data_IF_467711883073
#
_entry.id   IF_467711883073
#
_cell.length_a   1.000
_cell.length_b   1.000
_cell.length_c   1.000
_cell.angle_alpha   90.00
_cell.angle_beta   90.00
_cell.angle_gamma   90.00
#
_symmetry.space_group_name_H-M   'P 1'
#
loop_
_entity.id
_entity.type
_entity.pdbx_description
1 polymer ?
#
# COMPACT_ATOMS: atom_id res chain seq x y z
N UNK A 1 -13.51 7.45 0.69
CA UNK A 1 -13.29 7.21 1.76
C UNK A 1 -11.93 5.71 1.28
N UNK A 2 -10.58 6.06 1.92
CA UNK A 2 -9.79 4.87 1.37
C UNK A 2 -9.76 3.66 2.25
N UNK A 3 -9.94 2.97 2.17
CA UNK A 3 -10.05 1.46 2.85
C UNK A 3 -8.62 0.81 2.94
N UNK A 4 -7.87 0.09 3.54
CA UNK A 4 -6.88 -1.30 3.75
C UNK A 4 -7.20 -2.25 4.17
N UNK A 5 -8.12 -3.05 3.32
CA UNK A 5 -8.32 -4.58 3.69
C UNK A 5 -7.52 -5.70 3.92
N UNK A 6 -7.17 -5.80 4.95
CA UNK A 6 -6.41 -7.16 5.22
C UNK A 6 -7.31 -8.77 5.42
N UNK A 7 -7.06 -9.42 4.55
CA UNK A 7 -8.13 -10.80 4.01
C UNK A 7 -6.85 -11.78 4.89
N UNK A 8 -7.14 -12.31 5.53
CA UNK A 8 -6.57 -13.49 6.40
C UNK A 8 -7.17 -14.96 5.32
N UNK A 9 -6.30 -15.93 4.85
CA UNK A 9 -6.56 -16.80 4.42
C UNK A 9 -5.75 -18.07 4.47
N UNK A 10 -6.22 -19.08 3.96
CA UNK A 10 -5.60 -20.69 4.36
C UNK A 10 -5.98 -21.09 2.89
N UNK A 11 -4.38 -21.84 2.17
CA UNK A 11 -4.66 -22.24 1.15
C UNK A 11 -4.73 -23.74 1.61
N UNK A 12 -6.03 -24.08 0.52
CA UNK A 12 -6.46 -25.34 0.53
C UNK A 12 -6.12 -26.64 -0.23
N UNK A 13 -4.50 -26.30 -1.04
CA UNK A 13 -3.74 -26.77 -1.99
C UNK A 13 -2.26 -26.25 -1.61
N UNK A 14 -1.42 -26.51 -1.88
CA UNK A 14 -0.13 -26.00 -2.38
C UNK A 14 -0.26 -24.67 -3.00
N UNK A 15 0.34 -23.61 -2.58
CA UNK A 15 0.67 -22.64 -4.24
C UNK A 15 1.96 -22.64 -4.34
N UNK A 16 2.38 -23.07 -5.79
CA UNK A 16 3.90 -23.33 -6.46
C UNK A 16 4.15 -21.43 -6.20
N UNK A 17 5.74 -21.57 -6.07
CA UNK A 17 6.57 -20.54 -5.75
C UNK A 17 6.04 -19.01 -7.37
N UNK A 18 5.76 -19.93 -8.55
CA UNK A 18 6.14 -19.18 -9.37
C UNK A 18 4.43 -18.52 -9.62
N UNK A 19 3.69 -18.76 -8.97
CA UNK A 19 1.79 -17.76 -8.98
C UNK A 19 2.12 -16.75 -7.67
N UNK A 20 3.29 -16.72 -6.88
CA UNK A 20 3.48 -15.98 -6.11
C UNK A 20 3.93 -14.65 -6.21
N UNK A 21 3.30 -14.31 -7.13
CA UNK A 21 4.18 -12.75 -7.95
C UNK A 21 2.75 -11.83 -8.03
N UNK A 22 3.82 -10.93 -8.15
CA UNK A 22 2.63 -9.92 -7.35
C UNK A 22 1.97 -9.63 -9.13
N UNK A 23 2.12 -9.68 -10.09
CA UNK A 23 1.03 -10.63 -11.31
C UNK A 23 -0.07 -11.06 -11.04
N UNK A 24 0.16 -12.21 -10.52
CA UNK A 24 -0.75 -13.40 -10.29
C UNK A 24 -1.67 -12.18 -9.45
N UNK A 25 -1.16 -12.00 -8.20
CA UNK A 25 -2.26 -11.63 -7.18
C UNK A 25 -2.80 -9.86 -7.90
N UNK A 26 -2.38 -9.02 -8.53
CA UNK A 26 -2.91 -8.34 -9.55
C UNK A 26 -4.28 -9.20 -10.51
N UNK A 27 -3.70 -10.42 -11.44
CA UNK A 27 -4.73 -11.16 -12.13
C UNK A 27 -5.77 -11.31 -11.24
N UNK A 28 -5.46 -11.72 -9.79
CA UNK A 28 -6.26 -12.24 -8.98
C UNK A 28 -7.52 -11.37 -8.48
N UNK A 29 -7.15 -10.02 -8.56
CA UNK A 29 -7.91 -9.15 -7.94
C UNK A 29 -8.87 -8.80 -9.30
N UNK A 30 -8.56 -8.48 -10.32
CA UNK A 30 -9.55 -8.19 -11.68
C UNK A 30 -10.00 -9.06 -11.78
N UNK A 31 -9.58 -10.60 -11.33
CA UNK A 31 -10.84 -11.35 -11.47
C UNK A 31 -11.76 -11.86 -10.81
N UNK A 32 -11.40 -11.11 -9.60
CA UNK A 32 -12.32 -10.90 -8.50
C UNK A 32 -13.63 -10.14 -9.03
N UNK A 33 -13.25 -8.56 -9.03
CA UNK A 33 -13.72 -7.72 -9.14
C UNK A 33 -14.63 -7.89 -10.80
N UNK A 34 -14.01 -8.94 -12.24
CA UNK A 34 -14.83 -9.53 -12.86
C UNK A 34 -16.19 -10.25 -12.50
N UNK A 35 -15.68 -10.69 -11.58
CA UNK A 35 -16.59 -11.74 -11.02
C UNK A 35 -18.07 -10.80 -10.04
N UNK A 36 -17.85 -10.04 -10.05
CA UNK A 36 -18.91 -8.69 -9.93
C UNK A 36 -19.57 -8.21 -10.71
N UNK A 37 -18.75 -7.50 -11.23
CA UNK A 37 -18.57 -6.33 -12.33
C UNK A 37 -17.87 -6.70 -13.28
N UNK A 38 -18.41 -7.40 -14.30
CA UNK A 38 -17.09 -7.80 -15.88
C UNK A 38 -16.88 -6.19 -16.41
N UNK A 39 -17.78 -5.20 -16.50
CA UNK A 39 -17.77 -4.05 -16.81
C UNK A 39 -16.43 -2.92 -15.97
N UNK A 40 -16.94 -3.01 -14.92
CA UNK A 40 -15.42 -2.48 -13.51
C UNK A 40 -13.97 -2.92 -14.20
N UNK A 41 -14.42 -4.69 -14.28
CA UNK A 41 -13.12 -5.38 -14.53
C UNK A 41 -12.00 -4.70 -15.83
N UNK A 42 -12.77 -5.26 -16.63
CA UNK A 42 -12.28 -4.44 -17.74
C UNK A 42 -11.69 -3.15 -17.61
N UNK A 43 -12.64 -2.01 -17.50
CA UNK A 43 -12.26 -0.55 -17.03
C UNK A 43 -10.95 -0.48 -16.11
N UNK A 44 -10.67 -1.50 -15.05
CA UNK A 44 -9.71 -1.75 -13.97
C UNK A 44 -8.18 -2.30 -15.20
N UNK A 45 -8.62 -3.43 -16.09
CA UNK A 45 -7.63 -3.99 -16.76
C UNK A 45 -6.90 -2.53 -17.50
N UNK A 46 -7.77 -2.35 -18.41
CA UNK A 46 -7.33 -1.04 -19.34
C UNK A 46 -6.56 0.24 -19.03
N UNK A 47 -6.70 0.92 -18.47
CA UNK A 47 -6.26 2.01 -17.08
C UNK A 47 -4.84 1.90 -17.23
N UNK A 48 -4.36 3.09 -17.72
CA UNK A 48 -2.90 2.67 -17.69
C UNK A 48 -2.04 3.77 -17.15
N UNK A 49 -3.53 4.41 -16.21
CA UNK A 49 -2.77 5.66 -15.34
C UNK A 49 -3.23 4.80 -13.53
N UNK A 50 -2.79 6.38 -12.73
CA UNK A 50 -2.73 5.79 -11.53
C UNK A 50 -4.13 4.54 -11.11
N UNK A 51 -3.90 3.47 -11.05
CA UNK A 51 -5.48 2.44 -10.63
C UNK A 51 -5.79 3.01 -9.21
N UNK A 52 -7.07 3.17 -8.93
CA UNK A 52 -7.50 3.73 -7.63
C UNK A 52 -7.62 2.34 -6.21
N UNK A 53 -6.52 1.09 -6.59
CA UNK A 53 -6.41 0.39 -6.13
C UNK A 53 -4.81 -0.14 -5.70
N UNK A 54 -4.54 -0.59 -4.90
CA UNK A 54 -2.98 -0.88 -4.57
C UNK A 54 -3.51 -2.42 -3.61
N UNK A 55 -2.05 -3.48 -3.85
CA UNK A 55 -2.20 -4.70 -3.17
C UNK A 55 -0.74 -4.58 -2.54
N UNK A 56 -0.71 -5.59 -1.56
CA UNK A 56 0.34 -6.47 -1.33
C UNK A 56 1.04 -7.19 -2.06
N UNK A 57 2.30 -7.96 -1.81
CA UNK A 57 2.77 -9.62 -1.88
C UNK A 57 1.50 -10.26 -0.66
N UNK A 58 1.56 -11.63 -1.08
CA UNK A 58 1.12 -12.58 -0.28
C UNK A 58 2.14 -12.71 0.75
N UNK A 59 1.44 -12.48 2.05
CA UNK A 59 2.11 -13.03 3.26
C UNK A 59 2.07 -13.85 4.05
N UNK A 60 2.89 -14.53 4.38
CA UNK A 60 2.71 -15.69 5.21
C UNK A 60 2.93 -15.24 6.73
N UNK A 61 1.61 -15.67 7.73
CA UNK A 61 1.78 -14.98 9.32
C UNK A 61 2.78 -16.27 10.06
N UNK A 62 3.63 -15.27 9.92
CA UNK A 62 4.81 -16.43 10.75
C UNK A 62 3.98 -15.90 12.45
N UNK A 63 4.13 -16.89 12.92
CA UNK A 63 4.39 -16.00 14.30
C UNK A 63 5.13 -16.45 14.86
N UNK A 64 6.37 -15.47 14.67
CA UNK A 64 7.62 -15.82 15.35
C UNK A 64 7.57 -15.41 16.74
N UNK A 65 8.14 -16.70 17.14
CA UNK A 65 8.33 -17.12 18.51
C UNK A 65 9.03 -15.85 18.81
N UNK A 66 9.14 -14.91 19.66
CA UNK A 66 9.83 -13.78 19.82
C UNK A 66 10.84 -12.50 19.31
N UNK A 67 10.45 -12.72 17.88
CA UNK A 67 10.76 -11.90 16.90
C UNK A 67 9.89 -10.71 16.79
N UNK A 68 11.07 -9.35 16.60
CA UNK A 68 10.03 -8.17 16.77
C UNK A 68 9.68 -8.19 15.41
N UNK A 69 8.50 -7.82 15.01
CA UNK A 69 7.71 -7.64 13.76
C UNK A 69 8.43 -6.59 12.69
N UNK A 70 9.08 -7.36 11.98
CA UNK A 70 10.07 -6.49 11.33
C UNK A 70 9.82 -5.87 10.34
N UNK A 71 9.97 -4.22 9.95
CA UNK A 71 9.18 -3.62 8.96
C UNK A 71 9.08 -3.75 7.87
N UNK A 72 9.82 -5.02 6.97
CA UNK A 72 9.66 -5.45 6.21
C UNK A 72 9.01 -6.44 5.28
N UNK A 73 8.55 -6.51 4.68
CA UNK A 73 7.46 -7.43 3.88
C UNK A 73 7.81 -8.74 3.64
N UNK A 74 7.13 -9.40 3.26
CA UNK A 74 8.13 -10.52 2.15
C UNK A 74 7.58 -10.49 0.77
N UNK A 75 8.00 -9.71 -0.33
CA UNK A 75 7.91 -9.50 -1.49
C UNK A 75 8.60 -10.49 -2.72
N UNK A 76 9.09 -11.32 -1.96
CA UNK A 76 9.45 -12.55 -2.93
C UNK A 76 8.98 -13.84 -2.32
N UNK A 77 8.82 -15.01 -2.88
CA UNK A 77 8.61 -16.05 -2.05
C UNK A 77 9.42 -17.34 -3.14
N UNK A 78 10.25 -17.76 -2.64
CA UNK A 78 11.41 -19.01 -3.72
C UNK A 78 11.03 -19.92 -3.20
N UNK A 79 9.76 -20.70 -2.49
CA UNK A 79 9.37 -21.72 -1.85
C UNK A 79 7.89 -22.04 -2.40
N UNK A 80 7.37 -22.75 -2.40
CA UNK A 80 5.92 -23.39 -2.36
C UNK A 80 5.57 -22.65 -0.80
N UNK A 81 3.91 -22.00 -0.64
CA UNK A 81 3.29 -22.40 0.38
C UNK A 81 2.71 -23.35 0.81
N UNK A 82 2.16 -24.02 1.47
CA UNK A 82 2.18 -25.69 1.98
C UNK A 82 0.67 -25.19 2.07
N UNK A 83 -0.26 -26.37 2.08
CA UNK A 83 -1.77 -26.15 2.71
C UNK A 83 -1.72 -25.76 3.75
N UNK A 84 -3.36 -24.95 4.47
CA UNK A 84 -3.13 -24.40 5.61
C UNK A 84 -2.28 -23.64 6.55
N UNK A 85 -1.02 -23.44 5.48
CA UNK A 85 -0.29 -22.22 6.17
C UNK A 85 -1.59 -20.85 6.40
N UNK A 86 -1.43 -20.55 7.73
CA UNK A 86 -1.62 -19.11 7.72
C UNK A 86 -1.33 -18.36 6.73
N UNK A 87 -2.01 -17.06 5.90
CA UNK A 87 -1.54 -16.01 5.21
C UNK A 87 -2.17 -14.63 5.06
N UNK A 88 -1.81 -14.01 5.07
CA UNK A 88 -2.51 -12.62 4.48
C UNK A 88 -2.49 -11.46 3.33
N UNK A 89 -3.68 -11.54 3.00
CA UNK A 89 -3.12 -10.54 1.26
C UNK A 89 -3.98 -8.84 1.96
N UNK A 90 -3.16 -8.57 1.45
CA UNK A 90 -3.94 -6.53 1.52
C UNK A 90 -4.36 -6.30 0.13
N UNK A 91 -5.59 -6.17 0.39
CA UNK A 91 -6.55 -5.00 -0.54
C UNK A 91 -6.44 -3.53 -0.18
N UNK A 92 -5.97 -2.70 -0.71
CA UNK A 92 -6.38 -1.00 -0.70
C UNK A 92 -7.10 -0.31 -1.38
N UNK A 93 -8.05 0.18 -1.41
CA UNK A 93 -9.25 0.78 -2.45
C UNK A 93 -9.02 2.48 -2.37
N UNK A 94 -8.70 3.65 -2.91
CA UNK A 94 -8.58 4.62 -2.68
C UNK A 94 -10.09 4.94 -2.98
N UNK A 95 -11.07 5.13 -3.48
CA UNK A 95 -11.89 5.19 -4.43
C UNK A 95 -13.36 4.88 -3.47
N UNK A 96 -14.35 5.01 -2.93
CA UNK A 96 -15.27 4.74 -2.16
C UNK A 96 -16.16 4.33 -3.03
N UNK A 97 -16.52 4.69 -4.51
CA UNK A 97 -17.29 4.19 -5.20
C UNK A 97 -16.92 2.72 -5.70
N UNK A 98 -15.40 2.55 -5.73
CA UNK A 98 -14.58 0.90 -5.91
C UNK A 98 -15.21 0.23 -4.90
N UNK A 99 -15.05 1.04 -3.50
CA UNK A 99 -15.48 -0.06 -2.32
C UNK A 99 -17.10 -0.46 -2.41
N UNK A 100 -17.65 0.01 -2.80
CA UNK A 100 -19.22 0.23 -3.03
C UNK A 100 -19.74 -0.95 -3.92
N UNK A 101 -18.95 -0.37 -4.62
CA UNK A 101 -19.68 -1.57 -6.19
C UNK A 101 -18.85 -3.17 -5.66
N UNK A 102 -17.88 -3.03 -5.11
CA UNK A 102 -17.18 -4.45 -4.49
C UNK A 102 -17.75 -5.03 -3.16
N UNK A 103 -18.87 -4.33 -2.68
CA UNK A 103 -19.69 -4.78 -1.40
C UNK A 103 -19.85 -6.12 -1.60
N UNK A 104 -20.54 -6.52 -2.91
CA UNK A 104 -20.64 -8.23 -2.67
C UNK A 104 -19.85 -9.19 -2.54
N UNK A 105 -18.73 -9.12 -3.07
CA UNK A 105 -17.28 -9.70 -2.88
C UNK A 105 -17.27 -9.69 -1.24
N UNK A 106 -17.02 -8.83 -0.41
CA UNK A 106 -16.82 -8.67 1.22
C UNK A 106 -17.97 -9.10 1.57
N UNK A 107 -19.18 -9.28 1.19
CA UNK A 107 -20.12 -9.94 2.24
C UNK A 107 -20.16 -11.34 1.72
N UNK A 108 -20.36 -11.67 0.62
CA UNK A 108 -20.42 -13.19 0.12
C UNK A 108 -19.64 -14.10 0.03
N UNK A 109 -18.25 -14.09 0.94
CA UNK A 109 -17.39 -15.41 0.99
C UNK A 109 -18.15 -16.68 1.11
N UNK A 110 -17.84 -17.16 -0.04
CA UNK A 110 -18.38 -18.71 -0.04
C UNK A 110 -17.74 -19.68 -0.19
N UNK A 111 -17.48 -20.42 1.18
CA UNK A 111 -16.43 -21.48 1.23
C UNK A 111 -16.17 -22.51 -0.02
N UNK A 112 -17.97 -22.93 -0.47
CA UNK A 112 -17.58 -23.48 -1.77
C UNK A 112 -17.56 -22.67 -2.92
N UNK A 113 -16.67 -21.59 -3.26
CA UNK A 113 -16.31 -20.77 -4.22
C UNK A 113 -15.16 -20.52 -3.77
N UNK A 114 -14.14 -21.04 -3.84
CA UNK A 114 -12.97 -20.64 -3.14
C UNK A 114 -12.36 -19.23 -4.24
N UNK A 115 -11.35 -18.85 -4.04
CA UNK A 115 -10.38 -18.05 -4.68
C UNK A 115 -9.80 -18.66 -5.00
N UNK A 116 -8.98 -18.44 -6.42
CA UNK A 116 -8.02 -19.39 -7.04
C UNK A 116 -6.86 -18.16 -7.21
N UNK A 117 -5.64 -18.72 -6.74
CA UNK A 117 -4.29 -18.65 -7.25
C UNK A 117 -3.46 -19.40 -7.98
N UNK A 118 -3.33 -18.94 -9.22
CA UNK A 118 -2.92 -20.33 -9.87
C UNK A 118 -4.04 -21.65 -9.75
N UNK A 119 -3.29 -22.77 -9.44
CA UNK A 119 -3.46 -24.13 -9.17
C UNK A 119 -4.47 -24.08 -7.91
N UNK A 120 -4.12 -23.30 -6.78
CA UNK A 120 -4.59 -23.40 -5.43
C UNK A 120 -5.88 -22.47 -5.20
N UNK A 121 -6.39 -22.96 -4.78
CA UNK A 121 -7.80 -22.64 -3.84
C UNK A 121 -7.50 -22.19 -2.59
N UNK A 122 -8.12 -20.84 -2.47
CA UNK A 122 -7.95 -19.90 -1.38
C UNK A 122 -9.23 -19.56 -0.43
N UNK A 123 -9.16 -20.21 0.78
CA UNK A 123 -10.18 -20.16 1.89
C UNK A 123 -9.68 -18.49 2.39
N UNK A 124 -10.93 -17.66 2.46
CA UNK A 124 -11.07 -17.05 3.60
C UNK A 124 -11.31 -16.50 4.93
N UNK A 125 -10.54 -16.43 5.82
CA UNK A 125 -11.41 -17.02 7.11
C UNK A 125 -11.67 -15.36 7.92
N UNK A 126 -11.38 -14.79 7.43
CA UNK A 126 -11.53 -12.95 8.12
C UNK A 126 -11.18 -12.16 6.65
N UNK A 127 -11.76 -10.95 7.08
CA UNK A 127 -11.19 -9.26 6.42
C UNK A 127 -11.16 -8.41 7.43
N UNK A 128 -9.97 -8.25 7.97
CA UNK A 128 -9.66 -6.89 8.54
C UNK A 128 -9.83 -5.15 7.83
N UNK A 129 -10.65 -4.39 8.51
CA UNK A 129 -10.42 -3.29 7.82
C UNK A 129 -10.78 -2.14 8.04
N UNK A 130 -10.63 -2.58 10.34
CA UNK A 130 -10.89 -0.85 10.76
C UNK A 130 -9.71 -0.67 11.49
N UNK A 131 -9.98 0.70 12.17
CA UNK A 131 -8.14 1.26 13.12
C UNK A 131 -7.98 0.12 14.09
N UNK A 132 -9.48 0.10 14.57
CA UNK A 132 -9.26 -1.32 16.01
C UNK A 132 -8.60 -2.50 15.69
N UNK A 133 -8.01 -2.59 14.50
CA UNK A 133 -6.95 -4.02 13.89
C UNK A 133 -5.93 -3.96 14.32
N UNK A 134 -5.60 -5.11 14.95
CA UNK A 134 -4.34 -5.59 15.60
C UNK A 134 -3.11 -5.48 14.25
N UNK A 135 -3.40 -5.77 13.07
CA UNK A 135 -3.19 -5.72 11.85
C UNK A 135 -2.92 -4.25 11.57
N UNK A 136 -1.26 -4.05 11.60
CA UNK A 136 -1.06 -2.62 11.00
C UNK A 136 -1.03 -2.26 10.01
N UNK A 137 -1.79 -3.16 8.87
CA UNK A 137 -2.06 -2.31 7.45
C UNK A 137 -3.53 -2.40 7.10
N UNK A 138 -4.22 -3.28 8.39
CA UNK A 138 -5.66 -2.48 7.91
C UNK A 138 -6.34 -1.76 8.30
N UNK A 139 -6.86 -0.82 8.33
CA UNK A 139 -7.50 0.65 8.05
C UNK A 139 -8.47 1.08 7.25
N UNK A 140 -9.50 1.65 7.62
CA UNK A 140 -10.66 2.57 6.94
C UNK A 140 -10.67 4.18 7.44
N UNK A 141 -10.94 4.68 6.75
CA UNK A 141 -10.93 6.24 7.00
C UNK A 141 -11.82 6.99 5.94
N UNK A 142 -12.24 8.29 6.09
CA UNK A 142 -12.53 9.37 5.22
C UNK A 142 -11.03 9.93 5.13
N UNK A 143 -11.66 11.21 3.78
CA UNK A 143 -10.34 11.67 3.57
C UNK A 143 -10.46 13.24 3.95
N UNK A 144 -11.70 13.38 4.81
CA UNK A 144 -11.33 14.53 5.94
C UNK A 144 -10.96 14.04 6.62
N UNK A 145 -10.98 13.10 7.32
CA UNK A 145 -10.68 12.51 8.80
C UNK A 145 -9.05 12.49 8.56
N UNK A 146 -8.55 12.06 7.72
CA UNK A 146 -7.23 12.22 7.13
C UNK A 146 -6.52 13.55 7.45
N UNK A 147 -7.35 14.07 6.85
CA UNK A 147 -6.80 15.78 6.99
C UNK A 147 -6.99 16.79 7.81
N UNK A 148 -8.24 16.23 8.59
CA UNK A 148 -8.57 16.88 10.19
C UNK A 148 -7.53 16.29 11.13
N UNK A 149 -7.43 15.28 11.19
CA UNK A 149 -6.28 14.67 12.06
C UNK A 149 -4.96 14.72 11.87
N UNK A 150 -4.56 15.17 10.43
CA UNK A 150 -3.36 15.80 10.31
C UNK A 150 -2.60 16.92 11.66
N UNK A 151 -1.41 16.77 11.84
CA UNK A 151 -1.02 17.64 12.83
C UNK A 151 -0.76 18.84 11.66
N UNK A 152 -1.31 20.52 12.29
CA UNK A 152 -0.66 21.37 11.97
C UNK A 152 0.68 21.62 12.49
N UNK A 153 1.57 21.26 13.37
CA UNK A 153 2.78 21.46 14.16
C UNK A 153 2.99 22.73 14.65
N UNK A 154 1.86 23.16 15.17
CA UNK A 154 1.82 25.01 16.04
C UNK A 154 1.17 24.82 17.05
N UNK A 155 1.08 23.73 17.95
CA UNK A 155 0.62 23.16 18.86
C UNK A 155 1.97 23.19 20.28
N UNK A 156 2.58 23.58 19.80
CA UNK A 156 3.94 23.30 21.46
C UNK A 156 4.74 23.12 21.68
N UNK A 157 5.33 21.97 20.60
CA UNK A 157 6.43 20.99 20.83
C UNK A 157 6.91 20.67 19.45
N UNK A 158 8.13 20.57 19.69
CA UNK A 158 8.50 20.76 17.92
C UNK A 158 8.53 18.97 17.59
N UNK A 159 7.59 17.88 18.10
CA UNK A 159 7.97 16.69 17.72
C UNK A 159 6.76 16.58 16.39
N UNK A 160 6.09 17.51 15.67
CA UNK A 160 5.59 16.96 14.21
C UNK A 160 6.08 17.61 13.25
N UNK A 161 7.19 18.34 13.11
CA UNK A 161 8.26 18.85 11.97
C UNK A 161 9.09 17.56 11.40
N UNK A 162 8.73 16.34 11.84
CA UNK A 162 9.23 15.27 11.47
C UNK A 162 8.24 13.79 10.73
N UNK A 163 8.52 13.09 9.83
CA UNK A 163 8.09 12.46 8.83
C UNK A 163 9.17 11.19 8.68
N UNK A 164 8.41 9.92 9.27
CA UNK A 164 9.30 8.73 9.32
C UNK A 164 8.38 7.97 8.14
N UNK A 165 9.40 7.60 7.22
CA UNK A 165 7.97 6.64 6.20
C UNK A 165 9.01 5.37 6.24
N UNK A 166 8.51 4.50 6.35
CA UNK A 166 8.76 3.09 5.94
C UNK A 166 8.77 2.69 5.09
N UNK A 167 9.30 1.84 3.89
CA UNK A 167 9.11 1.34 2.91
C UNK A 167 9.42 0.03 2.72
N UNK A 168 8.19 -0.75 3.16
CA UNK A 168 8.11 -2.21 3.43
C UNK A 168 8.26 -3.05 1.96
N UNK A 169 7.69 -2.74 0.88
CA UNK A 169 8.86 -3.41 -0.16
C UNK A 169 8.86 -2.43 -1.28
N UNK A 170 9.76 -3.06 -2.35
CA UNK A 170 10.43 -2.59 -2.85
C UNK A 170 9.80 -1.20 -3.61
N UNK A 171 10.26 -0.01 -3.45
CA UNK A 171 9.81 0.97 -4.07
C UNK A 171 10.53 1.84 -5.07
N UNK A 172 9.91 1.97 -6.20
CA UNK A 172 10.96 3.09 -7.11
C UNK A 172 9.91 4.32 -7.68
N UNK A 173 10.40 4.70 -8.38
CA UNK A 173 9.55 5.97 -9.25
C UNK A 173 10.28 5.96 -10.65
N UNK A 174 9.28 6.76 -11.22
CA UNK A 174 9.62 6.76 -12.83
C UNK A 174 10.18 8.43 -12.86
N UNK A 175 10.96 8.48 -13.52
CA UNK A 175 11.63 9.41 -14.15
C UNK A 175 12.26 9.60 -15.46
N UNK A 176 11.40 10.23 -16.51
CA UNK A 176 10.95 9.89 -17.85
C UNK A 176 11.04 8.47 -18.37
N UNK A 177 11.77 8.18 -18.59
CA UNK A 177 12.15 6.46 -19.37
C UNK A 177 12.70 5.20 -18.40
N UNK A 178 12.86 6.08 -16.96
CA UNK A 178 13.90 5.08 -16.44
C UNK A 178 13.66 5.19 -14.96
N UNK A 179 13.89 4.36 -14.35
CA UNK A 179 13.38 3.90 -12.67
C UNK A 179 14.50 4.85 -11.69
N UNK A 180 14.28 5.65 -10.56
CA UNK A 180 14.97 5.87 -9.77
C UNK A 180 14.96 5.28 -8.49
N UNK A 181 15.47 4.73 -7.85
CA UNK A 181 15.58 4.06 -6.41
C UNK A 181 16.00 5.22 -5.54
N UNK A 182 15.76 6.90 -5.62
CA UNK A 182 16.57 7.58 -4.64
C UNK A 182 14.44 8.03 -4.02
N UNK A 183 14.37 8.13 -3.00
CA UNK A 183 13.63 8.84 -2.16
C UNK A 183 13.17 9.95 -2.20
N UNK A 184 13.64 10.91 -3.31
CA UNK A 184 13.96 12.40 -2.57
C UNK A 184 12.71 12.75 -2.50
N UNK A 185 12.53 13.98 -1.73
CA UNK A 185 10.99 14.94 -1.09
C UNK A 185 9.92 14.80 -2.69
N UNK A 186 10.77 15.02 -4.13
CA UNK A 186 9.56 15.46 -4.95
C UNK A 186 9.18 13.88 -5.45
N UNK A 187 9.54 12.88 -5.37
CA UNK A 187 9.46 11.68 -5.76
C UNK A 187 8.53 11.06 -4.80
N UNK A 188 8.33 10.89 -3.64
CA UNK A 188 7.54 10.73 -2.45
C UNK A 188 6.34 11.26 -2.73
N UNK A 189 6.67 12.82 -2.33
CA UNK A 189 5.39 13.52 -2.03
C UNK A 189 4.59 13.70 -3.27
N UNK A 190 5.03 14.10 -4.52
CA UNK A 190 4.25 14.18 -5.51
C UNK A 190 4.10 12.73 -6.08
N UNK A 191 4.20 11.66 -5.59
CA UNK A 191 3.69 10.44 -5.93
C UNK A 191 2.27 10.15 -4.93
N UNK A 192 2.39 10.70 -4.07
CA UNK A 192 1.17 10.92 -2.94
C UNK A 192 0.32 12.02 -3.14
N UNK A 193 0.83 13.64 -3.79
CA UNK A 193 -0.07 14.35 -4.18
C UNK A 193 -0.51 13.95 -5.44
N UNK A 194 -0.36 13.50 -6.43
CA UNK A 194 -1.51 13.06 -7.50
C UNK A 194 -2.49 12.06 -7.26
N UNK A 195 -2.03 11.05 -6.62
CA UNK A 195 -3.38 10.41 -5.79
C UNK A 195 -4.31 10.83 -4.77
N UNK A 196 -3.85 11.87 -4.03
CA UNK A 196 -4.68 12.33 -3.14
C UNK A 196 -5.67 13.49 -3.89
N UNK A 197 -5.26 14.25 -4.64
CA UNK A 197 -5.89 14.92 -5.61
C UNK A 197 -6.71 14.27 -6.80
N UNK A 198 -6.31 13.47 -7.09
CA UNK A 198 -7.34 11.95 -8.01
C UNK A 198 -8.58 11.84 -7.22
N UNK A 199 -8.27 11.27 -5.97
CA UNK A 199 -9.66 10.43 -5.19
C UNK A 199 -10.19 10.91 -4.39
N UNK A 200 -9.54 12.28 -3.30
CA UNK A 200 -10.31 12.56 -2.18
C UNK A 200 -11.11 13.74 -2.44
N UNK A 201 -11.09 14.28 -3.33
CA UNK A 201 -12.22 15.42 -3.61
C UNK A 201 -11.71 16.69 -2.60
N UNK A 202 -10.57 16.25 -2.32
CA UNK A 202 -9.83 17.58 -1.46
C UNK A 202 -8.31 17.77 -2.12
N UNK A 203 -8.86 18.81 -3.16
CA UNK A 203 -7.60 19.60 -3.99
C UNK A 203 -6.80 20.33 -3.04
N UNK A 204 -5.01 19.62 -3.00
CA UNK A 204 -4.02 20.44 -2.20
C UNK A 204 -3.27 20.96 -4.03
N UNK A 205 -3.65 22.28 -3.90
CA UNK A 205 -2.85 22.93 -5.07
C UNK A 205 -1.39 23.36 -5.04
N UNK A 206 -0.88 23.89 -3.57
CA UNK A 206 -0.04 24.51 -3.37
C UNK A 206 0.72 23.64 -1.88
N UNK A 207 2.04 22.91 -1.94
CA UNK A 207 2.30 22.09 -1.33
C UNK A 207 3.59 22.44 -1.06
N UNK A 208 4.48 22.93 -0.02
CA UNK A 208 5.69 23.52 0.33
C UNK A 208 6.97 21.97 0.37
N UNK A 209 6.47 21.59 -0.91
CA UNK A 209 7.24 20.21 -1.08
C UNK A 209 9.17 20.68 -0.94
N UNK A 210 9.21 21.85 -1.30
CA UNK A 210 10.83 22.13 -1.18
C UNK A 210 11.06 22.53 -0.08
N UNK A 211 10.43 22.78 1.01
CA UNK A 211 11.03 22.49 2.38
C UNK A 211 10.67 21.18 3.23
N UNK A 212 10.72 19.70 2.29
CA UNK A 212 10.49 18.97 3.12
C UNK A 212 12.24 18.86 2.55
N UNK A 213 13.12 17.66 3.89
CA UNK A 213 13.94 17.77 3.60
C UNK A 213 14.22 15.95 4.23
N UNK A 214 15.30 15.32 3.51
CA UNK A 214 15.54 14.22 4.68
C UNK A 214 16.45 13.99 5.44
N UNK A 215 16.40 13.89 6.64
CA UNK A 215 17.05 14.07 7.57
C UNK A 215 17.69 12.38 7.97
N UNK A 216 17.41 11.38 7.78
CA UNK A 216 17.95 10.34 8.33
C UNK A 216 17.14 9.15 6.80
N UNK A 217 18.15 8.41 7.15
CA UNK A 217 18.11 7.65 5.24
C UNK A 217 18.87 5.87 6.01
N UNK A 218 17.90 5.31 6.04
CA UNK A 218 18.72 3.76 6.21
C UNK A 218 17.86 2.91 5.08
N UNK A 219 18.31 3.00 4.04
CA UNK A 219 17.67 2.22 2.98
C UNK A 219 18.70 1.58 2.04
N UNK A 220 18.08 0.21 1.70
CA UNK A 220 18.89 -0.11 0.83
C UNK A 220 18.23 -0.98 -0.52
N UNK A 221 19.10 -1.13 -1.87
CA UNK A 221 18.25 -1.54 -3.11
C UNK A 221 17.54 -3.32 -2.68
N UNK A 222 16.85 -3.55 -3.46
CA UNK A 222 16.74 -4.68 -3.88
C UNK A 222 15.80 -5.03 -5.21
N UNK A 223 16.47 -6.36 -5.79
CA UNK A 223 16.11 -6.48 -7.29
C UNK A 223 15.34 -7.87 -7.22
N UNK A 224 13.79 -7.41 -7.57
CA UNK A 224 12.82 -8.41 -8.45
C UNK A 224 13.19 -8.59 -9.63
N UNK A 225 13.52 -9.70 -9.65
CA UNK A 225 13.20 -10.72 -11.15
C UNK A 225 12.09 -11.21 -11.40
N UNK A 226 11.85 -11.12 -12.80
CA UNK A 226 10.29 -12.52 -13.23
C UNK A 226 11.31 -12.68 -14.67
N UNK A 227 10.46 -13.76 -15.03
CA UNK A 227 10.75 -14.11 -16.69
C UNK A 227 10.08 -12.66 -17.48
N UNK A 228 10.07 -11.65 -17.36
CA UNK A 228 9.71 -10.95 -18.61
C UNK A 228 10.30 -9.58 -18.17
N UNK A 229 10.68 -9.55 -16.62
CA UNK A 229 11.04 -7.93 -15.91
C UNK A 229 11.93 -7.88 -14.71
N UNK A 230 12.94 -7.34 -14.75
CA UNK A 230 13.52 -6.80 -14.02
C UNK A 230 13.07 -5.29 -13.04
N UNK A 231 12.87 -5.16 -11.67
CA UNK A 231 11.97 -4.40 -11.10
C UNK A 231 13.02 -4.12 -9.49
N UNK A 232 13.60 -2.98 -9.75
CA UNK A 232 14.97 -2.33 -9.15
C UNK A 232 14.30 -1.37 -7.70
N UNK A 233 14.16 -1.81 -6.27
CA UNK A 233 13.44 -0.98 -5.64
C UNK A 233 14.23 -0.56 -3.97
N UNK A 234 13.61 0.49 -3.30
CA UNK A 234 14.07 0.57 -2.17
C UNK A 234 13.73 -0.28 -1.35
N UNK A 235 13.89 -0.69 -0.03
CA UNK A 235 13.61 -1.14 1.37
C UNK A 235 14.14 -0.09 2.27
N UNK A 236 13.02 -0.06 3.62
CA UNK A 236 14.06 0.67 4.63
C UNK A 236 13.25 1.81 5.23
N UNK A 237 14.00 3.07 5.58
CA UNK A 237 13.35 3.96 6.31
C UNK A 237 14.04 4.87 5.59
N UNK A 238 13.08 6.42 5.81
CA UNK A 238 13.63 7.84 5.56
C UNK A 238 12.94 8.89 6.16
N UNK A 239 13.45 9.12 7.36
CA UNK A 239 12.82 10.45 7.63
C UNK A 239 13.35 11.87 7.23
N UNK A 240 11.90 12.37 7.11
CA UNK A 240 11.84 13.87 6.18
C UNK A 240 11.67 14.86 7.87
N UNK A 241 12.46 15.95 7.62
CA UNK A 241 11.86 17.12 8.29
C UNK A 241 11.64 18.51 7.44
N UNK A 242 10.24 18.85 7.78
CA UNK A 242 9.68 20.02 6.96
C UNK A 242 10.78 21.31 8.21
N UNK A 243 11.36 22.27 7.23
CA UNK A 243 12.05 22.97 7.50
C UNK A 243 11.57 24.70 7.01
N UNK A 244 11.86 25.31 7.74
CA UNK A 244 11.44 26.92 6.96
C UNK A 244 10.69 27.39 7.41
N UNK A 245 10.21 28.72 7.09
CA UNK A 245 8.64 29.55 7.80
C UNK A 245 7.55 28.93 6.48
N UNK A 246 6.66 28.08 7.22
CA UNK A 246 5.47 27.67 6.21
C UNK A 246 4.29 27.58 7.46
N UNK A 247 3.48 28.22 6.10
CA UNK A 247 2.04 28.49 6.67
C UNK A 247 1.81 26.79 7.74
N UNK A 248 0.76 27.25 8.51
CA UNK A 248 0.03 26.03 8.99
C UNK A 248 -0.14 24.69 8.37
N UNK A 249 -1.24 25.05 7.15
CA UNK A 249 -2.06 24.15 6.31
C UNK A 249 -1.40 23.34 5.42
N UNK A 250 -0.34 24.31 5.11
CA UNK A 250 0.69 23.19 3.94
C UNK A 250 1.44 22.65 5.31
N UNK A 251 1.56 22.21 6.38
CA UNK A 251 2.40 21.26 6.93
C UNK A 251 1.46 20.87 7.30
N UNK A 252 0.14 20.60 7.68
CA UNK A 252 -1.26 19.46 7.76
C UNK A 252 -1.40 19.11 6.46
N UNK A 253 -1.39 19.72 5.10
CA UNK A 253 -1.57 18.92 3.88
C UNK A 253 -0.26 17.58 3.95
N UNK A 254 1.33 18.07 3.84
CA UNK A 254 2.23 17.59 4.01
C UNK A 254 1.52 16.35 5.11
N UNK A 255 1.36 16.30 6.57
CA UNK A 255 1.36 14.96 6.90
C UNK A 255 -0.13 14.64 6.83
N UNK A 256 -1.15 14.99 6.23
CA UNK A 256 -2.20 14.08 5.41
C UNK A 256 -1.19 13.04 4.49
N UNK A 257 -0.64 13.66 3.58
CA UNK A 257 -0.16 13.01 2.71
C UNK A 257 0.64 11.95 3.08
N UNK A 258 1.40 12.09 4.32
CA UNK A 258 2.20 11.09 4.61
C UNK A 258 1.41 9.75 5.30
N UNK A 259 0.53 10.58 6.00
CA UNK A 259 -0.53 9.54 6.35
C UNK A 259 -1.49 8.68 5.24
N UNK A 260 -1.57 9.11 4.33
CA UNK A 260 -2.39 8.43 2.86
C UNK A 260 -1.12 7.02 2.77
N UNK A 261 -0.20 7.50 2.55
CA UNK A 261 0.93 6.79 2.18
C UNK A 261 0.37 5.25 2.55
N UNK A 262 -0.20 4.75 3.88
CA UNK A 262 -0.89 3.49 4.04
C UNK A 262 -1.60 2.93 3.08
N UNK A 263 -2.53 4.10 2.78
CA UNK A 263 -3.49 3.24 1.86
C UNK A 263 -3.13 3.07 0.38
N UNK A 264 -2.25 4.21 -0.40
CA UNK A 264 -2.11 4.70 -1.51
C UNK A 264 -0.69 4.09 -2.30
N UNK A 265 0.13 4.08 -0.66
CA UNK A 265 1.45 3.64 -1.18
C UNK A 265 2.60 4.44 -1.77
N UNK A 266 3.42 3.98 -2.43
CA UNK A 266 4.16 5.15 -3.25
C UNK A 266 5.36 4.84 -4.06
N UNK A 267 5.06 5.26 -5.29
CA UNK A 267 5.90 5.28 -6.27
C UNK A 267 5.44 4.03 -7.13
N UNK A 268 6.23 3.38 -8.09
CA UNK A 268 5.50 2.54 -9.33
C UNK A 268 4.92 0.95 -8.72
N UNK A 269 4.47 0.61 -9.65
CA UNK A 269 3.47 -1.03 -9.27
C UNK A 269 3.13 -1.43 -8.26
N UNK A 270 2.41 0.06 -7.66
CA UNK A 270 1.61 -0.64 -6.45
C UNK A 270 0.53 -1.13 -6.48
N UNK A 271 -0.28 -1.65 -7.66
CA UNK A 271 -1.29 -2.89 -7.99
C UNK A 271 -0.34 -3.95 -8.05
N UNK A 272 0.44 -4.05 -8.08
CA UNK A 272 1.29 -5.57 -7.74
C UNK A 272 2.23 -5.62 -6.52
N UNK A 273 1.36 -5.41 -5.92
CA UNK A 273 2.42 -5.01 -4.44
C UNK A 273 3.77 -4.21 -3.56
N UNK A 274 4.28 -3.57 -4.76
CA UNK A 274 5.37 -3.05 -4.85
C UNK A 274 5.16 -1.48 -4.17
N UNK A 275 6.13 -0.51 -3.51
CA UNK A 275 5.70 0.72 -2.59
C UNK A 275 4.90 0.72 -1.74
N UNK A 276 4.37 -0.37 -0.83
CA UNK A 276 3.91 -0.34 0.45
C UNK A 276 4.47 0.52 1.66
N UNK A 277 3.72 1.82 2.17
CA UNK A 277 4.90 2.37 2.83
C UNK A 277 3.87 2.48 3.81
N UNK A 278 3.86 3.37 4.59
CA UNK A 278 3.33 3.51 6.21
C UNK A 278 4.52 4.48 6.56
N UNK A 279 3.39 5.33 7.30
CA UNK A 279 4.55 6.11 8.51
C UNK A 279 4.18 5.62 9.77
N UNK A 280 6.09 5.75 10.16
CA UNK A 280 5.94 5.73 11.85
C UNK A 280 5.91 6.55 12.54
N UNK A 281 5.07 6.60 13.33
CA UNK A 281 4.94 7.51 14.77
C UNK A 281 5.91 6.96 15.99
N UNK A 282 6.83 7.87 16.47
CA UNK A 282 7.13 8.03 17.52
C UNK A 282 6.56 7.45 18.60
N UNK A 283 7.10 6.36 19.48
CA UNK A 283 6.46 6.42 21.17
C UNK A 283 6.30 7.49 22.14
#
# INVERSE_FOLDING_TARGET
MPHSLVLNLLPQSPIPSQYLTGRHLHALFLTLVSSVDRTLGDRLHDSTADKAFTLSPLQIDSYSKGGKRGSQLQYSHQEPIPVGTPCWWRISLLDDTLFSQLTQLWLNLNPNRPWHLGPADLYITSIQGTPQSIQPWANATTYAQLYEQASDAYGGKLRNSSINLSFSTPTAFRQGQYDSTLPTRESVFNSLLSRWNKYSGIEFTQIAIESIFPSFVNIHTEILADSRSKFIGILGEVNYKILGAIEPIQIKQINALADFALYAGIGRKTTMGMGMTRRLYSP
#
